data_IF_373854633632
#
_entry.id   IF_373854633632
#
_cell.length_a   1.000
_cell.length_b   1.000
_cell.length_c   1.000
_cell.angle_alpha   90.00
_cell.angle_beta   90.00
_cell.angle_gamma   90.00
#
_symmetry.space_group_name_H-M   'P 1'
#
loop_
_entity.id
_entity.type
_entity.pdbx_description
1 polymer ?
#
# COMPACT_ATOMS: atom_id res chain seq x y z
N UNK A 1 -27.48 10.59 -2.58
CA UNK A 1 -27.16 11.76 -2.08
C UNK A 1 -26.27 12.68 -2.19
N UNK A 2 -26.14 13.98 -2.25
CA UNK A 2 -25.35 14.86 -3.08
C UNK A 2 -24.42 14.98 -2.10
N UNK A 3 -22.69 14.63 -1.79
CA UNK A 3 -21.96 15.11 -1.39
C UNK A 3 -21.06 16.61 -2.27
N UNK A 4 -21.26 17.66 -1.38
CA UNK A 4 -20.63 18.79 -2.05
C UNK A 4 -18.95 18.82 -1.40
N UNK A 5 -18.39 18.44 -2.31
CA UNK A 5 -16.93 18.99 -1.65
C UNK A 5 -16.35 20.83 -1.93
N UNK A 6 -16.10 21.15 -0.59
CA UNK A 6 -16.08 22.94 -0.33
C UNK A 6 -14.37 23.33 -0.71
N UNK A 7 -14.46 23.64 -2.09
CA UNK A 7 -12.91 24.47 -2.36
C UNK A 7 -12.44 25.25 -1.56
N UNK A 8 -11.59 25.35 -1.24
CA UNK A 8 -10.47 26.58 -0.21
C UNK A 8 -9.81 26.92 -1.25
N UNK A 9 -10.06 28.37 -1.71
CA UNK A 9 -9.08 28.86 -2.95
C UNK A 9 -7.99 29.63 -1.83
N UNK A 10 -6.57 29.54 -2.40
CA UNK A 10 -5.49 30.10 -2.23
C UNK A 10 -4.43 29.70 -1.72
N UNK A 11 -3.47 28.88 -3.18
CA UNK A 11 -2.04 29.75 -3.13
C UNK A 11 -1.19 29.45 -4.57
N UNK A 12 -0.87 30.30 -5.01
CA UNK A 12 -0.69 30.36 -6.29
C UNK A 12 0.44 29.48 -6.90
N UNK A 13 0.33 29.15 -8.57
CA UNK A 13 1.48 28.82 -9.03
C UNK A 13 2.03 27.45 -8.97
N UNK A 14 0.95 25.98 -9.47
CA UNK A 14 1.62 25.13 -10.36
C UNK A 14 0.02 24.84 -11.08
N UNK A 15 0.13 24.77 -12.24
CA UNK A 15 -1.46 24.69 -13.02
C UNK A 15 -1.17 23.07 -12.73
N UNK A 16 -1.91 22.49 -11.85
CA UNK A 16 -2.32 21.29 -11.91
C UNK A 16 -3.18 21.01 -13.05
N UNK A 17 -2.42 20.03 -13.81
CA UNK A 17 -3.89 19.29 -14.86
C UNK A 17 -4.06 18.44 -14.13
N UNK A 18 -5.61 19.27 -13.92
CA UNK A 18 -6.57 18.38 -13.74
C UNK A 18 -6.89 17.04 -13.13
N UNK A 19 -6.52 16.43 -13.23
CA UNK A 19 -6.82 15.14 -12.72
C UNK A 19 -8.37 14.71 -12.41
N UNK A 20 -9.25 14.50 -12.88
CA UNK A 20 -10.74 14.23 -12.41
C UNK A 20 -10.93 13.38 -11.86
N UNK A 21 -11.35 13.27 -10.57
CA UNK A 21 -11.41 11.83 -10.03
C UNK A 21 -12.62 11.75 -8.99
N UNK A 22 -13.28 10.84 -9.77
CA UNK A 22 -15.19 10.50 -8.97
C UNK A 22 -14.98 8.91 -8.82
N UNK A 23 -15.79 8.95 -7.68
CA UNK A 23 -16.08 7.64 -7.05
C UNK A 23 -17.76 8.09 -7.10
N UNK A 24 -17.95 6.70 -7.84
CA UNK A 24 -19.54 5.96 -7.72
C UNK A 24 -20.11 5.09 -6.83
N UNK A 25 -20.67 5.09 -5.68
CA UNK A 25 -21.02 3.89 -4.90
C UNK A 25 -22.43 3.40 -4.75
N UNK A 26 -22.62 2.23 -4.83
CA UNK A 26 -24.10 1.56 -4.93
C UNK A 26 -23.82 0.60 -3.95
N UNK A 27 -25.09 0.55 -2.96
CA UNK A 27 -25.21 -0.63 -1.86
C UNK A 27 -24.29 -1.16 -0.94
N UNK A 28 -23.45 -0.04 -0.44
CA UNK A 28 -22.36 -0.10 0.13
C UNK A 28 -22.09 0.51 1.72
N UNK A 29 -21.98 -0.60 2.62
CA UNK A 29 -22.26 -0.22 3.89
C UNK A 29 -23.85 0.35 4.00
N UNK A 30 -24.06 1.49 4.54
CA UNK A 30 -25.13 2.31 4.62
C UNK A 30 -25.44 3.21 3.42
N UNK A 31 -24.73 2.87 2.09
CA UNK A 31 -25.12 4.29 1.21
C UNK A 31 -25.99 3.27 0.17
N UNK A 32 -26.96 3.41 -0.25
CA UNK A 32 -28.06 3.56 -1.55
C UNK A 32 -26.79 3.62 -2.53
N UNK A 33 -26.91 4.58 -2.86
CA UNK A 33 -26.38 5.37 -4.06
C UNK A 33 -25.57 6.70 -3.74
N UNK A 34 -24.29 7.13 -4.31
CA UNK A 34 -23.35 8.39 -4.03
C UNK A 34 -22.30 8.37 -5.04
N UNK A 35 -22.34 9.38 -5.26
CA UNK A 35 -21.73 10.06 -6.24
C UNK A 35 -20.43 11.32 -5.95
N UNK A 36 -19.02 10.98 -5.86
CA UNK A 36 -18.24 12.24 -5.37
C UNK A 36 -17.47 12.42 -6.24
N UNK A 37 -17.18 13.82 -6.88
CA UNK A 37 -16.24 14.40 -7.10
C UNK A 37 -15.02 14.63 -6.63
N UNK A 38 -13.66 14.35 -6.42
CA UNK A 38 -12.41 14.76 -5.66
C UNK A 38 -11.62 15.84 -6.64
N UNK A 39 -11.47 17.21 -6.19
CA UNK A 39 -10.61 17.87 -6.85
C UNK A 39 -9.04 17.74 -6.34
N UNK A 40 -8.02 18.54 -6.71
CA UNK A 40 -6.81 18.48 -6.35
C UNK A 40 -6.62 19.05 -4.97
N UNK A 41 -5.90 18.95 -4.50
CA UNK A 41 -5.82 19.21 -2.98
C UNK A 41 -6.38 18.75 -1.68
N UNK A 42 -6.95 19.75 -1.05
CA UNK A 42 -7.98 18.95 0.79
C UNK A 42 -8.57 19.01 0.20
N UNK A 43 -9.66 17.57 -0.32
CA UNK A 43 -10.95 17.22 0.09
C UNK A 43 -11.51 16.87 1.42
N UNK A 44 -12.73 17.74 1.73
CA UNK A 44 -13.20 18.07 3.25
C UNK A 44 -14.61 16.54 2.96
N UNK A 45 -15.07 16.02 3.67
CA UNK A 45 -15.99 15.04 3.67
C UNK A 45 -16.80 15.52 4.73
N UNK A 46 -17.37 16.80 5.09
CA UNK A 46 -18.50 16.77 5.86
C UNK A 46 -19.43 16.37 6.19
N UNK A 47 -20.42 16.26 7.15
CA UNK A 47 -21.58 15.60 7.86
C UNK A 47 -22.11 15.25 8.73
N UNK A 48 -23.10 15.09 9.47
CA UNK A 48 -23.54 14.99 10.52
C UNK A 48 -23.62 13.80 11.15
N UNK A 49 -23.37 12.89 12.28
CA UNK A 49 -23.08 11.70 12.53
C UNK A 49 -24.17 10.88 12.01
N UNK A 50 -23.73 9.71 10.93
CA UNK A 50 -24.54 8.60 10.52
C UNK A 50 -25.60 9.34 9.12
N UNK A 51 -23.69 10.10 8.31
CA UNK A 51 -23.84 10.39 7.00
C UNK A 51 -23.01 9.58 6.30
N UNK A 52 -23.32 8.11 6.91
CA UNK A 52 -21.99 6.99 5.37
C UNK A 52 -21.53 7.48 5.67
N UNK A 53 -20.21 8.61 6.12
CA UNK A 53 -18.89 9.05 5.72
C UNK A 53 -17.79 7.90 5.74
N UNK A 54 -17.80 7.36 7.00
CA UNK A 54 -17.01 5.56 6.79
C UNK A 54 -16.91 4.55 5.73
N UNK A 55 -18.34 4.42 5.17
CA UNK A 55 -18.91 3.14 4.33
C UNK A 55 -18.65 3.99 2.90
N UNK A 56 -18.45 5.17 2.87
CA UNK A 56 -17.67 6.38 1.72
C UNK A 56 -16.09 5.92 1.48
N UNK A 57 -15.23 6.06 2.45
CA UNK A 57 -14.53 5.87 2.41
C UNK A 57 -13.98 4.61 2.27
N UNK A 58 -14.49 3.71 3.07
CA UNK A 58 -13.90 2.22 2.97
C UNK A 58 -14.75 1.74 1.79
N UNK A 59 -15.52 2.43 0.99
CA UNK A 59 -15.62 2.24 -0.81
C UNK A 59 -14.44 2.60 -1.49
N UNK A 60 -13.89 3.94 -1.35
CA UNK A 60 -12.76 4.34 -1.57
C UNK A 60 -11.80 3.24 -1.36
N UNK A 61 -11.53 2.87 -0.24
CA UNK A 61 -10.43 2.11 0.54
C UNK A 61 -10.64 0.53 -1.04
N UNK A 62 -12.09 0.07 -1.32
CA UNK A 62 -12.51 -1.34 -2.07
C UNK A 62 -12.01 -0.94 -3.21
N UNK A 63 -12.41 0.72 -4.25
CA UNK A 63 -11.77 0.45 -5.07
C UNK A 63 -10.29 0.64 -5.50
N UNK A 64 -9.53 0.69 -4.49
CA UNK A 64 -8.02 1.15 -4.26
C UNK A 64 -7.37 -0.23 -4.00
N UNK A 65 -8.42 -1.37 -3.75
CA UNK A 65 -8.08 -3.04 -3.49
C UNK A 65 -8.38 -3.44 -2.44
N UNK A 66 -8.68 -2.63 -1.34
CA UNK A 66 -8.67 -3.46 -0.06
C UNK A 66 -9.81 -4.06 0.19
N UNK A 67 -10.31 -5.24 0.62
CA UNK A 67 -11.17 -6.08 1.09
C UNK A 67 -12.23 -5.47 2.80
N UNK A 68 -11.55 -4.74 3.55
CA UNK A 68 -12.19 -3.84 4.23
C UNK A 68 -13.61 -3.21 4.12
N UNK A 69 -14.37 -3.16 3.17
CA UNK A 69 -15.50 -3.32 2.69
C UNK A 69 -17.15 -3.92 2.91
N UNK A 70 -18.40 -3.58 3.48
CA UNK A 70 -19.54 -4.31 3.37
C UNK A 70 -20.46 -3.69 2.43
N UNK A 71 -21.11 -5.14 2.29
CA UNK A 71 -22.37 -5.24 1.14
C UNK A 71 -23.71 -4.36 2.26
N UNK A 72 -24.28 -3.45 1.47
CA UNK A 72 -25.78 -2.71 2.28
C UNK A 72 -26.28 -4.29 2.89
N UNK A 73 -27.08 -3.96 4.15
CA UNK A 73 -27.32 -5.44 4.40
C UNK A 73 -28.84 -6.18 3.78
N UNK A 74 -29.46 -5.15 3.42
CA UNK A 74 -31.26 -5.36 2.58
C UNK A 74 -30.40 -5.32 1.01
N UNK A 75 -29.03 -5.84 0.44
CA UNK A 75 -28.58 -5.61 -0.93
C UNK A 75 -28.16 -6.93 -0.87
N UNK A 76 -28.33 -7.89 -2.44
CA UNK A 76 -27.26 -9.02 -2.90
C UNK A 76 -26.47 -8.37 -3.48
N UNK A 77 -26.01 -7.36 -4.12
CA UNK A 77 -25.28 -6.64 -5.03
C UNK A 77 -24.60 -5.39 -4.76
N UNK A 78 -23.59 -4.98 -4.78
CA UNK A 78 -22.98 -3.88 -4.61
C UNK A 78 -21.85 -3.57 -5.52
N UNK A 79 -21.59 -2.06 -5.84
CA UNK A 79 -20.56 -1.74 -6.71
C UNK A 79 -19.91 -0.47 -6.64
N UNK A 80 -18.61 -0.20 -6.42
CA UNK A 80 -17.84 0.38 -6.37
C UNK A 80 -17.25 1.10 -7.79
N UNK A 81 -17.21 2.42 -8.14
CA UNK A 81 -16.24 2.65 -9.48
C UNK A 81 -15.88 3.86 -9.33
N UNK A 82 -14.41 3.45 -9.05
CA UNK A 82 -13.53 4.61 -9.29
C UNK A 82 -13.17 5.10 -11.00
N UNK A 83 -13.40 6.58 -11.64
CA UNK A 83 -12.57 6.83 -12.37
C UNK A 83 -11.41 8.18 -12.00
N UNK A 84 -10.02 7.55 -12.53
CA UNK A 84 -8.95 7.98 -12.39
C UNK A 84 -8.06 8.07 -13.82
N UNK A 85 -7.78 9.42 -13.99
CA UNK A 85 -7.04 9.85 -14.99
C UNK A 85 -7.78 9.35 -16.34
N UNK A 86 -9.05 8.86 -16.44
CA UNK A 86 -9.34 8.54 -17.60
C UNK A 86 -9.98 6.94 -17.31
N UNK A 87 -9.32 6.27 -16.98
CA UNK A 87 -9.57 5.09 -16.52
C UNK A 87 -10.87 4.69 -15.57
N UNK A 88 -11.37 3.55 -15.66
CA UNK A 88 -12.03 3.01 -15.24
C UNK A 88 -12.12 2.03 -14.25
N UNK A 89 -11.90 1.73 -12.57
CA UNK A 89 -11.34 0.60 -11.84
C UNK A 89 -12.82 0.26 -11.27
N UNK A 90 -13.54 -0.88 -11.21
CA UNK A 90 -14.23 -1.32 -10.84
C UNK A 90 -14.42 -2.62 -9.59
N UNK A 91 -15.49 -2.07 -8.07
CA UNK A 91 -15.28 -4.01 -7.96
C UNK A 91 -16.65 -4.25 -7.38
N UNK A 92 -17.05 -4.83 -7.32
CA UNK A 92 -18.29 -5.42 -7.60
C UNK A 92 -18.44 -6.78 -6.35
N UNK A 93 -19.47 -5.94 -5.09
CA UNK A 93 -19.75 -6.71 -3.76
C UNK A 93 -21.02 -7.82 -4.21
N UNK A 94 -20.43 -9.16 -3.80
CA UNK A 94 -21.89 -10.33 -4.53
C UNK A 94 -21.71 -11.07 -3.09
N UNK A 95 -23.26 -11.14 -2.51
CA UNK A 95 -23.81 -11.63 -1.38
C UNK A 95 -23.46 -13.27 -1.76
N UNK A 96 -22.92 -14.30 -1.26
CA UNK A 96 -22.39 -15.13 -1.40
C UNK A 96 -23.30 -15.97 -0.05
N UNK A 97 -23.32 -17.59 0.17
CA UNK A 97 -23.83 -18.40 1.33
C UNK A 97 -22.70 -18.54 2.73
N UNK A 98 -21.84 -17.92 2.02
CA UNK A 98 -20.27 -17.73 3.40
C UNK A 98 -19.91 -16.39 3.22
N UNK A 99 -20.41 -15.01 2.88
CA UNK A 99 -20.17 -13.87 2.73
C UNK A 99 -20.10 -12.93 1.68
N UNK A 100 -19.42 -11.77 1.66
CA UNK A 100 -19.74 -11.46 0.69
C UNK A 100 -18.02 -11.26 -0.05
N UNK A 101 -18.07 -11.52 -1.20
CA UNK A 101 -17.06 -12.17 -2.29
C UNK A 101 -16.87 -10.23 -3.51
N UNK A 102 -15.45 -10.20 -3.24
CA UNK A 102 -15.08 -8.65 -4.07
C UNK A 102 -15.23 -9.66 -5.60
N UNK A 103 -15.25 -9.23 -6.13
CA UNK A 103 -14.85 -8.94 -7.70
C UNK A 103 -14.98 -8.06 -8.78
N UNK A 104 -13.91 -8.02 -9.79
CA UNK A 104 -13.45 -6.73 -10.07
C UNK A 104 -11.89 -6.21 -10.52
N UNK A 105 -11.15 -5.67 -10.65
CA UNK A 105 -10.06 -5.18 -10.82
C UNK A 105 -9.99 -3.72 -9.80
N UNK A 106 -9.04 -3.95 -8.91
CA UNK A 106 -8.86 -2.51 -8.52
C UNK A 106 -7.65 -1.48 -9.06
N UNK A 107 -7.47 -0.51 -8.31
CA UNK A 107 -6.32 0.14 -8.50
C UNK A 107 -5.26 0.02 -8.75
N UNK A 108 -4.79 -0.41 -7.40
CA UNK A 108 -3.62 -1.04 -6.69
C UNK A 108 -3.06 -2.62 -6.89
N UNK A 109 -2.42 -2.94 -7.28
CA UNK A 109 -2.10 -4.49 -7.25
C UNK A 109 -1.97 -4.84 -5.42
N UNK A 110 -2.00 -6.36 -5.39
CA UNK A 110 -2.22 -6.72 -4.28
C UNK A 110 -1.15 -6.62 -3.13
N UNK A 111 0.49 -6.22 -3.08
CA UNK A 111 1.57 -6.06 -2.45
C UNK A 111 1.12 -4.29 -2.13
N UNK A 112 0.44 -3.15 -3.23
CA UNK A 112 0.24 -2.65 -2.77
C UNK A 112 -0.67 -1.95 -1.59
N UNK A 113 -1.75 -2.98 -1.72
CA UNK A 113 -2.79 -2.38 -1.40
C UNK A 113 -1.89 -2.75 0.56
N UNK A 114 -1.28 -3.28 0.88
CA UNK A 114 -1.03 -3.71 1.93
C UNK A 114 -0.08 -2.16 3.23
N UNK A 115 0.56 -1.20 2.01
CA UNK A 115 0.76 -0.12 2.11
C UNK A 115 -0.14 0.92 2.14
N UNK A 116 -1.17 1.01 1.32
CA UNK A 116 -2.41 2.14 1.53
C UNK A 116 -3.17 1.82 2.66
N UNK A 117 -3.95 0.61 2.86
CA UNK A 117 -4.16 0.17 4.34
C UNK A 117 -3.45 0.55 5.48
N UNK A 118 -2.15 0.75 5.60
CA UNK A 118 -1.45 0.84 6.46
C UNK A 118 -1.27 2.40 6.73
N UNK A 119 -0.98 3.24 6.16
CA UNK A 119 -0.20 4.83 5.56
C UNK A 119 -1.36 5.73 5.27
N UNK A 120 -2.47 5.21 4.33
CA UNK A 120 -3.12 5.94 3.36
C UNK A 120 -4.49 6.08 4.11
N UNK A 121 -5.53 5.18 4.53
CA UNK A 121 -6.30 5.28 5.23
C UNK A 121 -6.39 5.06 6.96
N UNK A 122 -5.85 6.27 7.78
CA UNK A 122 -6.11 6.32 8.94
C UNK A 122 -7.63 6.40 9.55
N UNK A 123 -8.21 5.72 9.11
CA UNK A 123 -9.71 5.40 10.17
C UNK A 123 -9.30 4.66 11.58
N UNK A 124 -10.39 4.89 12.29
CA UNK A 124 -10.56 4.33 13.57
C UNK A 124 -9.88 3.00 13.89
N UNK A 125 -9.86 1.91 12.92
CA UNK A 125 -9.92 0.65 12.96
C UNK A 125 -8.38 0.67 12.14
N UNK A 126 -7.78 1.16 12.05
CA UNK A 126 -6.48 1.21 11.48
C UNK A 126 -5.70 0.83 12.36
N UNK A 127 -4.74 -0.27 12.06
CA UNK A 127 -3.70 -0.43 13.06
C UNK A 127 -2.52 0.49 13.38
N UNK A 128 -1.90 1.09 12.53
CA UNK A 128 -0.75 1.86 12.97
C UNK A 128 -1.06 3.04 13.65
N UNK A 129 -2.69 3.85 13.45
CA UNK A 129 -3.38 4.52 14.26
C UNK A 129 -3.34 4.08 15.93
N UNK A 130 -3.69 2.76 15.80
CA UNK A 130 -4.19 1.96 17.05
C UNK A 130 -3.07 1.98 17.97
N UNK A 131 -1.98 1.73 17.24
CA UNK A 131 -0.46 1.41 17.39
C UNK A 131 -0.24 2.54 18.73
N UNK A 132 -0.27 3.91 17.70
CA UNK A 132 0.20 4.85 18.67
C UNK A 132 -0.79 5.67 19.52
N UNK A 133 -1.93 5.16 19.89
CA UNK A 133 -3.14 5.95 20.57
C UNK A 133 -3.31 4.95 21.36
N UNK A 134 -3.17 3.59 21.63
CA UNK A 134 -3.14 2.75 22.59
C UNK A 134 -2.00 2.53 22.95
N UNK A 135 -0.62 2.76 22.76
CA UNK A 135 0.74 2.52 23.24
C UNK A 135 0.82 1.20 23.58
N UNK A 136 0.16 -0.32 23.15
CA UNK A 136 0.30 -1.07 23.39
C UNK A 136 0.46 -2.44 22.17
N UNK A 137 0.72 -1.68 21.26
CA UNK A 137 1.22 -2.39 19.87
C UNK A 137 2.77 -1.65 19.73
N UNK A 138 3.38 -3.02 19.33
CA UNK A 138 5.20 -2.86 18.73
C UNK A 138 4.91 -1.69 16.97
N UNK A 139 4.60 -0.40 17.08
CA UNK A 139 4.73 0.65 16.24
C UNK A 139 5.53 -0.15 14.79
N UNK A 140 6.57 -0.31 15.12
CA UNK A 140 7.70 -0.72 14.52
C UNK A 140 7.54 -2.09 13.64
N UNK A 141 6.99 -3.24 14.25
CA UNK A 141 6.34 -4.43 13.38
C UNK A 141 4.77 -3.92 12.36
N UNK A 142 3.99 -2.79 13.29
CA UNK A 142 2.80 -2.73 12.29
C UNK A 142 3.44 -1.62 11.12
N UNK A 143 4.25 -0.95 10.94
CA UNK A 143 4.86 -0.13 9.69
C UNK A 143 5.52 -0.96 9.38
N UNK A 144 6.28 -1.93 9.72
CA UNK A 144 7.28 -2.96 8.78
C UNK A 144 6.40 -4.10 8.20
N UNK A 145 5.64 -4.52 8.32
CA UNK A 145 3.89 -5.30 8.29
C UNK A 145 4.26 -5.55 6.16
N UNK A 146 3.94 -4.70 5.37
CA UNK A 146 4.07 -4.66 3.72
C UNK A 146 5.69 -5.20 3.89
N UNK A 147 6.52 -5.04 4.33
CA UNK A 147 7.67 -5.04 4.20
C UNK A 147 8.22 -7.02 4.32
N UNK A 148 8.89 -7.60 3.30
CA UNK A 148 8.97 -8.62 3.32
C UNK A 148 10.72 -8.41 4.10
N UNK A 149 10.75 -8.74 5.41
CA UNK A 149 11.84 -8.58 6.22
C UNK A 149 12.38 -9.69 6.33
N UNK A 150 11.52 -11.03 6.11
CA UNK A 150 12.25 -12.73 5.91
C UNK A 150 13.13 -12.55 4.69
N UNK A 151 12.64 -11.77 3.67
CA UNK A 151 13.29 -12.24 2.54
C UNK A 151 14.69 -11.12 2.38
N UNK A 152 14.31 -9.91 2.93
CA UNK A 152 15.49 -9.16 2.57
C UNK A 152 16.68 -9.74 3.97
N UNK A 153 16.27 -10.42 4.95
CA UNK A 153 17.28 -11.10 5.59
C UNK A 153 17.75 -12.20 5.29
N UNK A 154 17.24 -12.72 4.17
CA UNK A 154 17.65 -14.23 2.99
C UNK A 154 18.97 -13.51 2.28
N UNK A 155 18.07 -12.83 1.68
CA UNK A 155 19.35 -12.11 0.66
C UNK A 155 20.47 -11.43 1.25
N UNK A 156 20.45 -10.75 2.51
CA UNK A 156 21.60 -10.37 3.33
C UNK A 156 22.43 -11.61 4.09
N UNK A 157 22.26 -12.64 4.11
CA UNK A 157 22.48 -14.27 4.80
C UNK A 157 23.38 -14.52 3.74
N UNK A 158 22.74 -14.45 2.30
CA UNK A 158 23.03 -14.86 0.72
C UNK A 158 24.49 -14.10 1.04
N UNK A 159 24.28 -12.47 0.58
CA UNK A 159 25.30 -11.87 0.02
C UNK A 159 26.73 -11.83 1.43
N UNK A 160 26.26 -12.49 2.33
CA UNK A 160 27.63 -12.27 3.68
C UNK A 160 28.27 -13.47 3.26
N UNK A 161 27.60 -14.63 2.96
CA UNK A 161 28.47 -15.91 2.39
C UNK A 161 29.31 -15.81 1.55
N UNK A 162 28.27 -15.26 0.32
CA UNK A 162 29.43 -15.00 -0.89
C UNK A 162 30.42 -14.21 -0.70
N UNK A 163 30.09 -13.21 0.08
CA UNK A 163 31.54 -11.71 0.45
C UNK A 163 32.40 -12.82 1.45
N UNK A 164 32.11 -13.83 2.07
CA UNK A 164 33.43 -14.68 3.08
C UNK A 164 34.18 -15.51 1.95
N UNK A 165 33.22 -16.19 1.21
CA UNK A 165 33.70 -16.62 -0.23
C UNK A 165 35.19 -15.91 -1.13
N UNK A 166 34.43 -14.96 -1.55
CA UNK A 166 35.50 -14.42 -1.93
C UNK A 166 36.27 -13.84 -1.32
N UNK A 167 36.63 -13.29 0.12
CA UNK A 167 37.53 -12.93 1.14
C UNK A 167 38.75 -14.19 1.12
N UNK A 168 38.44 -15.29 1.22
CA UNK A 168 39.12 -16.75 1.28
C UNK A 168 39.32 -16.61 0.37
N UNK A 169 39.17 -16.40 -0.96
CA UNK A 169 39.77 -16.50 -2.14
C UNK A 169 40.75 -15.80 -2.30
N UNK A 170 40.80 -14.21 -2.15
CA UNK A 170 42.06 -13.27 -1.57
C UNK A 170 42.82 -13.57 -1.07
N UNK A 171 42.47 -13.95 0.19
CA UNK A 171 43.65 -14.61 1.11
C UNK A 171 44.38 -15.80 0.48
N UNK A 172 43.60 -16.93 -0.34
CA UNK A 172 44.58 -17.77 -0.82
C UNK A 172 45.68 -17.62 -1.91
N UNK A 173 44.91 -16.63 -2.76
CA UNK A 173 45.50 -16.14 -3.61
C UNK A 173 46.99 -14.73 -3.17
N UNK A 174 47.25 -13.90 -2.32
CA UNK A 174 47.79 -13.77 -1.45
C UNK A 174 49.28 -14.48 -0.96
N UNK A 175 48.90 -15.51 0.03
CA UNK A 175 49.56 -16.70 -0.10
C UNK A 175 50.12 -17.11 -1.39
N UNK A 176 49.44 -17.47 -2.17
CA UNK A 176 50.22 -18.07 -3.18
C UNK A 176 50.83 -16.90 -4.07
N UNK A 177 50.49 -15.68 -3.85
CA UNK A 177 51.66 -14.69 -4.51
C UNK A 177 52.75 -14.59 -3.94
N UNK A 178 52.89 -14.51 -2.36
CA UNK A 178 54.30 -14.37 -1.46
C UNK A 178 54.83 -15.77 -1.45
N UNK A 179 54.33 -16.80 -1.87
CA UNK A 179 55.29 -18.49 -1.98
C UNK A 179 55.66 -18.18 -3.79
N UNK A 180 55.36 -17.72 -4.46
CA UNK A 180 55.77 -17.44 -5.46
C UNK A 180 56.90 -16.02 -5.88
N UNK A 181 56.91 -15.09 -4.94
CA UNK A 181 58.16 -14.34 -4.93
C UNK A 181 59.57 -15.01 -4.09
N UNK A 182 58.97 -15.88 -2.99
CA UNK A 182 60.21 -16.38 -2.47
C UNK A 182 60.72 -17.31 -3.13
N UNK A 183 59.87 -18.15 -3.68
CA UNK A 183 60.24 -19.05 -5.07
C UNK A 183 61.33 -18.52 -6.10
N UNK A 184 61.04 -17.30 -6.46
CA UNK A 184 61.83 -16.29 -7.48
C UNK A 184 62.89 -15.96 -6.92
N UNK A 185 62.79 -15.32 -5.72
CA UNK A 185 64.09 -14.77 -5.10
C UNK A 185 65.14 -15.78 -4.68
N UNK A 186 64.50 -17.22 -4.29
CA UNK A 186 65.60 -17.88 -4.06
C UNK A 186 66.22 -19.04 -5.57
N UNK A 187 65.32 -18.81 -6.33
CA UNK A 187 65.80 -19.04 -7.80
C UNK A 187 67.23 -17.97 -8.02
N UNK A 188 67.29 -16.93 -8.45
CA UNK A 188 67.98 -15.98 -8.50
C UNK A 188 69.32 -15.92 -7.68
N UNK A 189 69.33 -16.32 -6.80
CA UNK A 189 70.28 -16.73 -5.11
C UNK A 189 71.29 -17.69 -5.90
N UNK A 190 71.04 -18.85 -6.85
CA UNK A 190 71.55 -19.31 -7.33
C UNK A 190 72.22 -19.77 -8.56
#
# INVERSE_FOLDING_TARGET
MKYRCAERGGMTGVEAVGTKISLSVRAVGGIDEATVEFGPGVNVLAGRNATNRTSLLRALMAALGSDDVSLKADADEGSVELVLDGETYTRRLVRRADGVALEGDPYLADDEVDYAECFAFLLETNDARQAVLSGGRDLRRVLLRPVDTDAIERELRERVEERRGVDAELERLDDATDRLERARERRDEL
#
